data_IF_585358014268
#
_entry.id   IF_585358014268
#
_cell.length_a   1.000
_cell.length_b   1.000
_cell.length_c   1.000
_cell.angle_alpha   90.00
_cell.angle_beta   90.00
_cell.angle_gamma   90.00
#
_symmetry.space_group_name_H-M   'P 1'
#
loop_
_entity.id
_entity.type
_entity.pdbx_description
1 polymer ?
#
# COMPACT_ATOMS: atom_id res chain seq x y z
N UNK A 1 2.04 12.46 -4.39
CA UNK A 1 1.81 10.81 -4.86
C UNK A 1 3.04 10.57 -5.71
N UNK A 2 3.43 8.93 -5.64
CA UNK A 2 4.77 9.20 -6.14
C UNK A 2 3.94 7.65 -6.72
N UNK A 3 5.10 7.09 -8.00
CA UNK A 3 5.01 5.87 -8.63
C UNK A 3 6.22 5.54 -8.61
N UNK A 4 6.13 3.54 -8.52
CA UNK A 4 7.69 3.20 -8.53
C UNK A 4 8.41 3.54 -10.05
N UNK A 5 9.58 3.58 -9.68
CA UNK A 5 10.44 2.79 -8.32
C UNK A 5 10.12 4.09 -7.63
N UNK A 6 9.94 4.01 -5.98
CA UNK A 6 10.08 4.98 -5.16
C UNK A 6 10.00 3.78 -3.31
N UNK A 7 10.54 3.85 -2.64
CA UNK A 7 11.01 3.31 -1.70
C UNK A 7 9.63 3.51 -0.26
N UNK A 8 8.80 2.44 0.13
CA UNK A 8 8.61 2.93 1.36
C UNK A 8 9.46 2.35 2.51
N UNK A 9 10.32 3.10 3.52
CA UNK A 9 11.44 2.56 4.36
C UNK A 9 10.17 2.78 5.92
N UNK A 10 9.93 1.51 6.16
CA UNK A 10 9.30 1.16 7.72
C UNK A 10 10.20 1.02 8.65
N UNK A 11 11.54 0.11 8.36
CA UNK A 11 12.28 0.17 9.61
C UNK A 11 13.59 -0.44 8.94
N UNK A 12 14.66 -0.23 9.08
CA UNK A 12 15.92 -1.24 8.60
C UNK A 12 15.86 -2.64 8.06
N UNK A 13 14.90 -3.12 8.59
CA UNK A 13 14.69 -4.90 7.75
C UNK A 13 13.31 -4.31 7.17
N UNK A 14 12.51 -3.35 7.04
CA UNK A 14 10.92 -3.54 6.14
C UNK A 14 10.85 -2.59 4.94
N UNK A 15 11.92 -2.69 4.20
CA UNK A 15 11.72 -1.67 2.72
C UNK A 15 10.52 -2.32 1.80
N UNK A 16 9.76 -1.86 1.08
CA UNK A 16 9.10 -2.41 -0.23
C UNK A 16 8.87 -1.14 -0.94
N UNK A 17 8.64 -1.59 -2.33
CA UNK A 17 8.49 -0.26 -3.44
C UNK A 17 7.00 -0.79 -3.71
N UNK A 18 6.01 -0.27 -3.73
CA UNK A 18 4.76 -0.06 -3.92
C UNK A 18 4.57 0.57 -5.63
N UNK A 19 3.41 0.04 -6.17
CA UNK A 19 3.72 0.77 -7.61
C UNK A 19 2.84 2.34 -7.73
N UNK A 20 2.02 2.60 -6.86
CA UNK A 20 1.66 3.50 -6.56
C UNK A 20 1.78 4.00 -4.82
N UNK A 21 1.49 5.39 -4.56
CA UNK A 21 1.77 5.60 -3.40
C UNK A 21 1.03 7.00 -3.02
N UNK A 22 0.38 7.87 -2.17
CA UNK A 22 -0.10 8.71 -1.66
C UNK A 22 0.47 9.06 -0.07
N UNK A 23 1.12 10.03 -0.44
CA UNK A 23 0.86 10.95 1.52
C UNK A 23 0.40 12.51 1.17
N UNK A 24 -0.59 12.27 2.15
CA UNK A 24 -1.11 13.98 2.58
C UNK A 24 -0.35 15.12 2.66
N UNK A 25 -0.44 16.08 2.48
CA UNK A 25 0.00 16.97 2.70
C UNK A 25 0.51 17.66 3.68
N UNK A 26 -0.35 17.31 4.91
CA UNK A 26 -0.09 17.77 6.46
C UNK A 26 1.66 17.06 6.69
N UNK A 27 0.71 15.53 6.42
CA UNK A 27 2.56 14.38 6.40
C UNK A 27 3.65 14.69 5.72
N UNK A 28 3.66 15.80 4.53
CA UNK A 28 4.47 16.26 3.50
C UNK A 28 6.15 15.85 4.13
N UNK A 29 6.40 15.94 5.30
CA UNK A 29 8.06 15.64 6.07
C UNK A 29 8.60 14.26 6.52
N UNK A 30 7.55 13.46 6.12
CA UNK A 30 8.11 11.88 5.93
C UNK A 30 8.30 11.54 4.27
N UNK A 31 8.68 12.62 3.36
CA UNK A 31 9.05 12.45 2.43
C UNK A 31 10.61 12.80 2.21
N UNK A 32 11.22 12.41 1.87
CA UNK A 32 12.53 12.50 1.08
C UNK A 32 12.70 12.66 -0.30
N UNK A 33 13.87 12.83 -1.09
CA UNK A 33 13.88 12.95 -2.50
C UNK A 33 13.98 11.29 -3.05
N UNK A 34 14.75 10.97 -2.07
CA UNK A 34 14.55 9.24 -2.15
C UNK A 34 13.23 8.00 -2.30
N UNK A 35 12.60 8.61 -0.90
CA UNK A 35 11.86 7.45 -0.64
C UNK A 35 10.79 8.14 0.51
N UNK A 36 9.53 7.68 1.13
CA UNK A 36 8.93 7.53 2.25
C UNK A 36 9.52 6.94 3.76
N UNK A 37 9.54 7.73 4.67
CA UNK A 37 9.97 7.38 5.77
C UNK A 37 8.55 7.47 6.64
N UNK A 38 8.06 5.72 6.64
CA UNK A 38 7.21 5.43 7.67
C UNK A 38 5.87 5.41 7.07
N UNK A 39 4.64 4.99 7.13
CA UNK A 39 3.42 4.22 6.41
C UNK A 39 2.90 5.50 5.55
N UNK A 40 2.98 5.41 3.92
CA UNK A 40 2.03 6.55 3.89
C UNK A 40 0.27 6.49 3.95
N UNK A 41 -0.28 7.21 3.15
CA UNK A 41 -1.93 7.35 4.04
C UNK A 41 -2.63 5.80 2.93
N UNK A 42 -1.49 6.20 1.50
CA UNK A 42 -2.58 5.01 0.57
C UNK A 42 -1.04 4.03 -0.03
N UNK A 43 -1.77 3.19 -0.49
CA UNK A 43 -0.89 2.20 -0.82
C UNK A 43 -1.46 1.53 -1.99
N UNK A 44 -1.26 1.49 -3.26
CA UNK A 44 -1.99 0.77 -4.66
C UNK A 44 -0.91 -0.29 -4.96
N UNK A 45 -1.53 -1.41 -5.05
CA UNK A 45 -0.49 -2.78 -5.67
C UNK A 45 -1.40 -3.12 -7.12
N UNK A 46 -0.85 -3.36 -8.13
CA UNK A 46 -1.09 -3.18 -9.46
C UNK A 46 -0.69 -4.90 -9.49
N UNK A 47 -1.66 -6.36 -9.58
CA UNK A 47 -1.17 -7.58 -9.65
C UNK A 47 -0.59 -7.53 -11.32
N UNK A 48 0.35 -8.39 -11.01
CA UNK A 48 0.77 -9.17 -12.66
C UNK A 48 1.30 -10.76 -11.97
N UNK A 49 1.21 -11.12 -12.97
CA UNK A 49 1.34 -13.02 -12.81
C UNK A 49 2.50 -13.14 -12.28
N UNK A 50 3.31 -12.76 -12.24
CA UNK A 50 5.01 -13.11 -11.59
C UNK A 50 4.30 -12.38 -10.57
N UNK A 51 3.75 -11.32 -9.70
CA UNK A 51 3.81 -10.48 -8.32
C UNK A 51 2.26 -11.23 -7.78
N UNK A 52 1.44 -11.65 -7.84
CA UNK A 52 -0.33 -11.95 -7.46
C UNK A 52 0.69 -11.91 -5.86
N UNK A 53 0.81 -13.11 -5.88
CA UNK A 53 0.80 -13.71 -4.48
C UNK A 53 1.91 -12.46 -3.30
N UNK A 54 3.19 -12.29 -3.83
CA UNK A 54 3.39 -11.28 -2.63
C UNK A 54 2.75 -9.82 -2.59
N UNK A 55 1.69 -9.44 -3.47
CA UNK A 55 1.05 -8.47 -3.20
C UNK A 55 -0.19 -8.71 -2.36
N UNK A 56 -0.66 -9.94 -2.79
CA UNK A 56 -2.10 -10.32 -2.07
C UNK A 56 -1.50 -10.81 -0.55
N UNK A 57 -0.53 -10.82 -0.52
CA UNK A 57 -0.14 -11.33 0.71
C UNK A 57 1.34 -11.07 1.84
N UNK A 58 2.09 -10.82 1.20
CA UNK A 58 3.53 -10.78 1.74
C UNK A 58 3.45 -9.43 1.87
N UNK A 59 3.22 -8.22 0.82
CA UNK A 59 3.55 -7.09 1.00
C UNK A 59 2.12 -5.85 2.01
N UNK A 60 1.11 -6.66 2.03
CA UNK A 60 -0.40 -6.36 3.13
C UNK A 60 0.32 -6.21 4.48
N UNK A 61 1.35 -7.45 4.57
CA UNK A 61 1.66 -7.60 5.71
C UNK A 61 2.26 -6.15 6.61
N UNK A 62 3.56 -5.74 6.29
CA UNK A 62 4.36 -4.55 6.55
C UNK A 62 3.27 -3.27 6.62
N UNK A 63 2.47 -2.90 5.63
CA UNK A 63 1.27 -2.39 5.38
C UNK A 63 0.43 -2.20 6.60
N UNK A 64 -0.48 -3.27 6.97
CA UNK A 64 -0.97 -3.47 8.11
C UNK A 64 -0.42 -2.89 9.62
N UNK A 65 1.16 -3.89 9.65
CA UNK A 65 2.00 -3.17 10.63
C UNK A 65 1.96 -2.27 10.96
N UNK A 66 2.23 -1.45 10.36
CA UNK A 66 2.94 -0.30 10.27
C UNK A 66 1.95 1.21 10.33
N UNK A 67 1.13 0.61 9.71
CA UNK A 67 -0.28 1.58 10.09
C UNK A 67 -0.57 2.43 8.93
N UNK A 68 -0.47 1.60 7.49
CA UNK A 68 -1.04 2.68 6.31
C UNK A 68 -2.71 2.47 6.40
N UNK A 69 -3.31 3.66 6.22
CA UNK A 69 -4.60 3.78 6.21
C UNK A 69 -5.51 2.74 5.38
N UNK A 70 -5.26 2.64 3.91
CA UNK A 70 -5.54 2.37 3.08
C UNK A 70 -4.56 1.79 2.16
N UNK A 71 -5.07 0.47 1.70
CA UNK A 71 -4.49 -0.51 0.91
C UNK A 71 -5.21 -1.07 -0.35
N UNK A 72 -4.53 -1.03 -1.54
CA UNK A 72 -5.89 -1.05 -2.38
C UNK A 72 -5.25 -1.77 -3.79
N UNK A 73 -5.73 -3.35 -4.43
CA UNK A 73 -5.28 -4.32 -4.76
C UNK A 73 -5.92 -4.18 -6.09
N UNK A 74 -5.10 -3.81 -7.34
CA UNK A 74 -6.42 -4.06 -8.50
C UNK A 74 -5.77 -5.41 -9.21
N UNK A 75 -6.77 -5.84 -9.94
CA UNK A 75 -6.40 -7.13 -11.01
C UNK A 75 -6.79 -6.34 -12.37
N UNK A 76 -5.56 -6.36 -12.73
CA UNK A 76 -6.13 -6.05 -14.30
C UNK A 76 -6.90 -7.29 -15.04
N UNK A 77 -6.18 -8.42 -14.88
CA UNK A 77 -6.86 -9.68 -15.29
C UNK A 77 -8.41 -9.76 -14.84
N UNK A 78 -8.37 -9.22 -14.01
CA UNK A 78 -9.92 -10.13 -13.29
C UNK A 78 -11.26 -8.59 -13.33
N UNK A 79 -10.42 -7.61 -13.82
CA UNK A 79 -10.72 -6.20 -14.39
C UNK A 79 -11.64 -5.75 -12.62
N UNK A 80 -10.97 -6.00 -11.58
CA UNK A 80 -10.97 -5.51 -10.32
C UNK A 80 -10.56 -4.85 -9.52
N UNK A 81 -10.99 -3.90 -8.26
CA UNK A 81 -10.13 -3.52 -7.58
C UNK A 81 -10.42 -3.39 -6.33
N UNK A 82 -9.68 -3.98 -4.98
CA UNK A 82 -10.17 -4.83 -3.86
C UNK A 82 -9.35 -3.57 -3.40
N UNK A 83 -10.78 -3.37 -2.10
CA UNK A 83 -10.19 -1.56 -1.26
C UNK A 83 -10.48 -2.33 0.06
N UNK A 84 -8.92 -2.26 0.71
CA UNK A 84 -8.69 -2.61 2.09
C UNK A 84 -8.90 -1.19 2.56
N UNK A 85 -9.45 -0.78 4.15
CA UNK A 85 -8.89 0.21 4.92
C UNK A 85 -8.81 -0.15 6.84
N UNK A 86 -8.13 0.42 7.18
CA UNK A 86 -7.31 0.34 8.26
C UNK A 86 -8.61 0.29 9.45
N UNK A 87 -9.23 -0.67 10.22
CA UNK A 87 -10.06 -0.58 11.33
C UNK A 87 -9.04 0.57 12.26
N UNK A 88 -9.97 1.65 12.87
CA UNK A 88 -9.37 2.17 14.08
C UNK A 88 -9.10 1.56 15.29
N UNK A 89 -10.37 0.29 15.40
CA UNK A 89 -9.64 -0.92 16.94
C UNK A 89 -9.20 -1.81 16.03
N UNK A 90 -8.08 -2.24 17.11
CA UNK A 90 -7.35 -3.53 16.68
C UNK A 90 -6.21 -3.22 15.24
N UNK A 91 -6.42 -2.52 14.27
CA UNK A 91 -5.82 -2.02 13.06
C UNK A 91 -5.24 -3.40 12.35
N UNK A 92 -6.36 -4.06 11.87
CA UNK A 92 -6.34 -5.01 11.17
C UNK A 92 -7.21 -3.83 9.91
N UNK A 93 -6.33 -4.36 8.92
CA UNK A 93 -7.42 -4.28 7.70
C UNK A 93 -8.94 -5.31 7.24
N UNK A 94 -9.43 -3.94 7.16
CA UNK A 94 -10.94 -4.57 6.44
C UNK A 94 -11.54 -4.43 5.44
N UNK A 95 -11.57 -5.27 4.43
CA UNK A 95 -11.96 -5.04 3.42
C UNK A 95 -13.46 -4.24 2.91
N UNK A 96 -12.98 -2.78 2.41
CA UNK A 96 -14.54 -2.11 2.20
C UNK A 96 -15.18 -2.15 1.22
N UNK A 97 -14.78 -2.62 0.37
CA UNK A 97 -15.06 -2.82 -1.46
C UNK A 97 -14.57 -3.32 -2.43
N UNK A 98 -15.18 -3.90 -3.25
CA UNK A 98 -14.33 -4.22 -4.35
C UNK A 98 -15.11 -4.09 -5.58
N UNK A 99 -14.82 -3.39 -6.71
CA UNK A 99 -15.18 -2.47 -7.42
C UNK A 99 -14.65 -3.55 -8.68
N UNK A 100 -15.77 -3.94 -9.42
CA UNK A 100 -15.89 -4.32 -10.92
C UNK A 100 -16.06 -3.33 -11.93
N UNK A 101 -15.27 -3.49 -13.25
CA UNK A 101 -15.51 -3.01 -14.05
C UNK A 101 -16.69 -3.72 -15.18
#
# INVERSE_FOLDING_TARGET
MFVAPFDVVFSDLDVVEPDLLYVSRERRHVVTEAHVQGPPDLVVEVLSPGTRKTDELTKRKPYERFGVAEYWVVDPELETIKIYRREPVGGAFARLAELQA
#
